data_IF_903614906076
#
_entry.id   IF_903614906076
#
_cell.length_a   1.000
_cell.length_b   1.000
_cell.length_c   1.000
_cell.angle_alpha   90.00
_cell.angle_beta   90.00
_cell.angle_gamma   90.00
#
_symmetry.space_group_name_H-M   'P 1'
#
loop_
_entity.id
_entity.type
_entity.pdbx_description
1 polymer ?
#
# COMPACT_ATOMS: atom_id res chain seq x y z
N UNK A 1 -30.03 -27.51 -18.22
CA UNK A 1 -29.59 -26.06 -18.71
C UNK A 1 -28.28 -24.86 -17.74
N UNK A 2 -27.46 -24.66 -18.37
CA UNK A 2 -26.94 -23.48 -17.93
C UNK A 2 -26.94 -22.37 -16.99
N UNK A 3 -27.09 -22.72 -16.07
CA UNK A 3 -27.56 -20.90 -15.28
C UNK A 3 -26.35 -20.45 -14.89
N UNK A 4 -25.59 -19.75 -15.92
CA UNK A 4 -24.15 -19.01 -15.44
C UNK A 4 -25.26 -17.52 -14.77
N UNK A 5 -25.69 -17.90 -13.33
CA UNK A 5 -26.31 -16.84 -12.75
C UNK A 5 -24.51 -16.51 -11.85
N UNK A 6 -23.91 -15.37 -12.44
CA UNK A 6 -23.13 -14.34 -11.73
C UNK A 6 -23.55 -13.92 -10.58
N UNK A 7 -23.57 -14.64 -9.87
CA UNK A 7 -24.26 -14.14 -8.67
C UNK A 7 -23.88 -12.71 -8.26
N UNK A 8 -25.13 -11.75 -8.26
CA UNK A 8 -25.13 -10.49 -7.75
C UNK A 8 -24.86 -10.04 -6.37
N UNK A 9 -24.99 -11.47 -5.42
CA UNK A 9 -24.52 -11.42 -3.98
C UNK A 9 -23.33 -12.33 -3.72
N UNK A 10 -22.74 -12.55 -2.43
CA UNK A 10 -21.59 -13.37 -2.07
C UNK A 10 -21.84 -14.54 -1.56
N UNK A 11 -23.40 -14.28 -0.78
CA UNK A 11 -24.21 -16.19 -0.88
C UNK A 11 -25.44 -16.27 -1.40
N UNK A 12 -26.05 -17.18 -1.47
CA UNK A 12 -27.84 -17.80 -1.46
C UNK A 12 -28.39 -18.61 0.05
N UNK A 13 -28.88 -18.55 0.48
CA UNK A 13 -29.69 -19.06 1.57
C UNK A 13 -31.04 -19.60 1.17
N UNK A 14 -30.98 -20.43 0.11
CA UNK A 14 -32.83 -20.66 -0.05
C UNK A 14 -34.00 -21.27 0.75
N UNK A 15 -32.92 -21.80 1.78
CA UNK A 15 -34.00 -22.31 3.23
C UNK A 15 -34.22 -21.28 4.19
N UNK A 16 -33.10 -20.26 3.84
CA UNK A 16 -32.92 -18.85 5.32
C UNK A 16 -31.87 -19.48 5.87
N UNK A 17 -31.84 -18.78 6.86
CA UNK A 17 -30.17 -18.85 8.19
C UNK A 17 -30.99 -18.83 9.53
N UNK A 18 -30.65 -19.04 10.87
CA UNK A 18 -30.73 -19.17 12.01
C UNK A 18 -32.21 -19.34 12.13
N UNK A 19 -33.01 -17.94 12.78
CA UNK A 19 -34.21 -17.69 12.86
C UNK A 19 -35.21 -16.81 11.92
N UNK A 20 -34.26 -16.71 10.43
CA UNK A 20 -34.33 -15.95 9.55
C UNK A 20 -35.52 -17.34 8.61
N UNK A 21 -36.62 -18.11 8.32
CA UNK A 21 -36.94 -18.98 7.76
C UNK A 21 -37.18 -18.76 6.41
N UNK A 22 -37.83 -17.39 5.74
CA UNK A 22 -37.54 -17.00 4.46
C UNK A 22 -36.23 -17.32 3.52
N UNK A 23 -36.43 -17.65 2.39
CA UNK A 23 -35.37 -17.08 1.26
C UNK A 23 -34.45 -16.07 0.99
N UNK A 24 -33.42 -16.46 1.52
CA UNK A 24 -32.34 -15.42 1.86
C UNK A 24 -31.25 -14.97 0.59
N UNK A 25 -30.97 -13.81 -0.06
CA UNK A 25 -29.45 -13.47 -1.23
C UNK A 25 -29.17 -12.97 0.30
N UNK A 26 -26.96 -13.00 0.45
CA UNK A 26 -26.63 -12.47 1.83
C UNK A 26 -25.22 -11.85 0.59
N UNK A 27 -25.23 -10.67 1.74
CA UNK A 27 -24.17 -9.64 1.26
C UNK A 27 -23.89 -9.47 2.21
N UNK A 28 -22.17 -9.70 2.54
CA UNK A 28 -20.72 -9.98 3.52
C UNK A 28 -20.22 -8.70 3.33
N UNK A 29 -20.14 -7.64 4.07
CA UNK A 29 -19.99 -6.54 4.27
C UNK A 29 -18.81 -6.26 5.52
N UNK A 30 -17.33 -6.01 5.67
CA UNK A 30 -17.00 -5.82 6.85
C UNK A 30 -17.53 -4.33 7.37
N UNK A 31 -17.54 -3.44 6.95
CA UNK A 31 -18.08 -2.25 7.41
C UNK A 31 -19.15 -1.73 6.69
N UNK A 32 -20.36 -1.13 7.11
CA UNK A 32 -21.31 -0.42 6.30
C UNK A 32 -21.52 1.13 6.69
N UNK A 33 -21.43 1.58 5.89
CA UNK A 33 -22.03 3.47 5.67
C UNK A 33 -24.10 3.21 5.57
N UNK A 34 -24.21 4.47 5.72
CA UNK A 34 -25.69 4.61 5.17
C UNK A 34 -25.37 4.49 3.67
N UNK A 35 -24.73 5.38 2.85
CA UNK A 35 -24.60 5.27 1.11
C UNK A 35 -24.31 4.18 1.04
N UNK A 36 -23.85 3.25 1.66
CA UNK A 36 -23.22 2.11 0.72
C UNK A 36 -24.83 1.23 1.20
N UNK A 37 -25.17 1.18 2.48
CA UNK A 37 -26.68 0.20 2.69
C UNK A 37 -27.61 0.49 1.62
N UNK A 38 -27.87 1.52 1.38
CA UNK A 38 -28.79 2.44 -0.06
C UNK A 38 -28.30 1.65 -1.05
N UNK A 39 -27.40 1.92 -1.49
CA UNK A 39 -26.57 1.68 -2.60
C UNK A 39 -26.59 -0.05 -2.87
N UNK A 40 -26.50 -1.03 -1.78
CA UNK A 40 -26.79 -2.37 -1.23
C UNK A 40 -28.48 -2.63 -1.79
N UNK A 41 -29.35 -2.03 -1.08
CA UNK A 41 -30.61 -2.39 -1.21
C UNK A 41 -30.86 -2.33 -2.54
N UNK A 42 -30.28 -0.58 -3.20
CA UNK A 42 -31.03 -0.80 -4.30
C UNK A 42 -30.63 -2.00 -5.83
N UNK A 43 -29.04 -1.78 -5.50
CA UNK A 43 -29.27 -3.26 -5.94
C UNK A 43 -29.62 -4.95 -6.00
N UNK A 44 -29.89 -4.78 -4.77
CA UNK A 44 -30.97 -5.98 -4.19
C UNK A 44 -32.19 -5.63 -5.06
N UNK A 45 -32.72 -4.57 -5.00
CA UNK A 45 -33.97 -4.10 -5.94
C UNK A 45 -34.22 -4.50 -7.42
N UNK A 46 -33.14 -4.04 -7.75
CA UNK A 46 -32.65 -4.51 -9.18
C UNK A 46 -32.31 -6.06 -9.90
N UNK A 47 -32.19 -6.76 -8.97
CA UNK A 47 -31.31 -7.87 -9.51
C UNK A 47 -31.82 -8.81 -8.34
N UNK A 48 -33.16 -8.64 -7.21
CA UNK A 48 -33.37 -10.49 -6.47
C UNK A 48 -34.54 -10.93 -7.40
N UNK A 49 -34.28 -11.89 -6.76
CA UNK A 49 -35.42 -13.75 -7.28
C UNK A 49 -36.68 -12.87 -6.55
N UNK A 50 -37.94 -12.82 -6.91
CA UNK A 50 -39.04 -13.15 -6.80
C UNK A 50 -39.38 -13.67 -5.39
N UNK A 51 -39.12 -13.74 -4.13
CA UNK A 51 -39.73 -14.17 -3.05
C UNK A 51 -38.05 -14.35 -2.14
N UNK A 52 -37.32 -13.70 -2.53
CA UNK A 52 -36.25 -13.48 -1.47
C UNK A 52 -35.86 -12.65 -0.69
N UNK A 53 -35.63 -12.57 0.39
CA UNK A 53 -35.38 -11.67 1.59
C UNK A 53 -33.57 -11.22 1.25
N UNK A 54 -33.18 -9.80 1.64
CA UNK A 54 -31.81 -9.68 1.91
C UNK A 54 -31.30 -9.56 3.15
N UNK A 55 -30.38 -10.29 3.42
CA UNK A 55 -29.10 -10.49 4.56
C UNK A 55 -28.16 -9.66 4.66
N UNK A 56 -27.74 -8.83 5.24
CA UNK A 56 -26.21 -7.97 5.01
C UNK A 56 -25.81 -8.43 6.42
N UNK A 57 -24.66 -9.07 6.35
CA UNK A 57 -23.49 -9.11 7.33
C UNK A 57 -22.87 -8.17 7.97
N UNK A 58 -22.74 -7.38 8.39
CA UNK A 58 -22.01 -6.17 8.43
C UNK A 58 -21.21 -6.22 10.18
N UNK A 59 -20.06 -6.90 10.34
CA UNK A 59 -19.61 -7.09 11.76
C UNK A 59 -18.97 -5.88 12.85
N UNK A 60 -18.92 -4.62 11.52
CA UNK A 60 -18.32 -3.52 12.34
C UNK A 60 -19.31 -2.21 11.82
N UNK A 61 -20.68 -2.39 12.51
CA UNK A 61 -21.95 -1.69 12.07
C UNK A 61 -21.45 -0.26 13.51
N UNK A 62 -21.77 0.65 13.43
CA UNK A 62 -22.29 1.82 14.09
C UNK A 62 -23.87 1.67 14.08
N UNK A 63 -24.56 1.56 15.01
CA UNK A 63 -25.62 2.50 15.59
C UNK A 63 -27.00 2.46 14.54
N UNK A 64 -27.08 0.94 13.80
CA UNK A 64 -28.25 1.02 12.89
C UNK A 64 -29.11 -0.09 13.46
N UNK A 65 -30.42 -0.14 13.21
CA UNK A 65 -31.34 -0.68 13.80
C UNK A 65 -31.23 -1.97 12.90
N UNK A 66 -31.78 -3.04 14.02
CA UNK A 66 -32.11 -4.45 13.81
C UNK A 66 -32.38 -5.19 12.82
N UNK A 67 -33.53 -4.58 12.14
CA UNK A 67 -34.01 -4.77 11.03
C UNK A 67 -34.54 -3.08 10.43
N UNK A 68 -34.73 -3.08 8.95
CA UNK A 68 -35.57 -2.23 8.30
C UNK A 68 -36.20 -3.07 7.21
N UNK A 69 -37.77 -2.15 7.70
CA UNK A 69 -38.80 -2.64 7.12
C UNK A 69 -38.79 -1.41 5.52
N UNK A 70 -38.96 -2.33 4.06
CA UNK A 70 -38.56 -1.47 2.93
C UNK A 70 -40.07 -1.82 2.34
N UNK A 71 -40.95 -0.34 2.90
CA UNK A 71 -42.49 -0.65 2.09
C UNK A 71 -42.20 -0.05 0.78
N UNK A 72 -42.47 -0.40 -0.42
CA UNK A 72 -42.91 -0.07 -1.20
C UNK A 72 -44.07 0.75 -1.45
N UNK A 73 -44.52 1.68 -2.24
CA UNK A 73 -45.92 2.13 -2.98
C UNK A 73 -46.24 1.90 -4.28
N UNK A 74 -46.08 0.55 -4.20
CA UNK A 74 -46.05 -0.40 -5.33
C UNK A 74 -46.37 -1.61 -4.44
N UNK A 75 -47.44 -2.61 -5.16
CA UNK A 75 -47.99 -3.55 -4.00
C UNK A 75 -47.27 -5.17 -5.32
N UNK A 76 -45.66 -4.65 -5.31
CA UNK A 76 -44.71 -6.21 -5.50
C UNK A 76 -43.75 -6.38 -4.73
N UNK A 77 -44.19 -7.08 -3.96
CA UNK A 77 -43.03 -7.95 -2.85
C UNK A 77 -42.81 -7.92 -1.54
N UNK A 78 -43.32 -7.92 -0.69
CA UNK A 78 -42.93 -8.53 0.73
C UNK A 78 -41.31 -8.74 1.14
N UNK A 79 -40.54 -8.14 0.65
CA UNK A 79 -39.11 -8.59 0.92
C UNK A 79 -38.50 -7.34 1.83
N UNK A 80 -38.00 -8.31 3.17
CA UNK A 80 -37.31 -7.88 4.30
C UNK A 80 -35.70 -7.71 4.09
N UNK A 81 -35.24 -6.69 4.70
CA UNK A 81 -33.84 -6.61 4.87
C UNK A 81 -33.03 -6.56 6.11
N UNK A 82 -32.88 -7.84 6.39
CA UNK A 82 -32.02 -7.71 7.81
C UNK A 82 -30.60 -7.50 7.42
N UNK A 83 -30.09 -7.37 9.15
CA UNK A 83 -28.59 -6.35 9.24
C UNK A 83 -28.15 -7.54 10.19
N UNK A 84 -27.24 -8.15 10.33
CA UNK A 84 -26.55 -9.03 11.38
C UNK A 84 -25.05 -8.07 11.20
N UNK A 85 -24.89 -7.68 12.81
CA UNK A 85 -23.49 -7.38 12.88
C UNK A 85 -22.92 -8.77 14.14
N UNK A 86 -21.46 -8.18 14.80
CA UNK A 86 -20.99 -9.26 15.55
C UNK A 86 -21.84 -10.33 16.21
N UNK A 87 -22.92 -9.81 17.21
CA UNK A 87 -23.33 -10.33 18.02
C UNK A 87 -24.30 -11.68 17.03
N UNK A 88 -24.96 -11.70 16.19
CA UNK A 88 -25.48 -12.77 15.47
C UNK A 88 -24.60 -13.36 14.61
N UNK A 89 -23.94 -13.01 14.14
CA UNK A 89 -22.09 -14.06 13.77
C UNK A 89 -21.95 -15.22 15.24
N UNK A 90 -21.57 -14.21 16.28
CA UNK A 90 -20.97 -15.29 17.46
C UNK A 90 -22.16 -15.76 18.19
N UNK A 91 -23.51 -15.87 18.00
CA UNK A 91 -24.24 -16.70 18.48
C UNK A 91 -24.41 -17.77 17.73
N UNK A 92 -24.14 -17.44 16.11
CA UNK A 92 -24.25 -18.36 15.37
C UNK A 92 -22.95 -19.49 15.91
N UNK A 93 -22.10 -19.19 15.77
CA UNK A 93 -20.67 -19.71 16.03
C UNK A 93 -21.03 -20.20 17.09
N UNK A 94 -21.31 -20.07 18.49
CA UNK A 94 -21.64 -20.45 19.70
C UNK A 94 -22.32 -21.81 19.52
N UNK A 95 -23.56 -21.78 18.43
CA UNK A 95 -24.64 -22.74 18.59
C UNK A 95 -24.33 -23.55 17.15
N UNK A 96 -23.07 -23.83 16.40
CA UNK A 96 -22.36 -24.41 15.94
C UNK A 96 -20.89 -24.85 15.94
N UNK A 97 -20.73 -24.77 17.30
CA UNK A 97 -19.16 -24.90 17.70
C UNK A 97 -18.24 -25.56 16.95
N UNK A 98 -18.57 -27.52 17.12
CA UNK A 98 -18.20 -28.41 16.10
C UNK A 98 -17.63 -27.97 14.74
N UNK A 99 -18.65 -27.23 13.65
CA UNK A 99 -18.66 -26.71 12.68
C UNK A 99 -17.74 -25.56 12.49
N UNK A 100 -17.86 -24.58 13.46
CA UNK A 100 -17.18 -23.25 13.42
C UNK A 100 -15.81 -23.64 14.01
N UNK A 101 -15.16 -24.97 14.80
CA UNK A 101 -14.07 -25.31 15.32
C UNK A 101 -13.24 -25.65 13.89
N UNK A 102 -14.10 -26.45 13.13
CA UNK A 102 -14.06 -27.77 11.94
C UNK A 102 -13.36 -26.42 10.68
N UNK A 103 -13.77 -24.82 10.60
CA UNK A 103 -13.66 -24.34 9.55
C UNK A 103 -12.96 -23.70 10.11
N UNK A 104 -12.31 -23.10 11.60
CA UNK A 104 -10.85 -22.45 11.93
C UNK A 104 -10.35 -23.32 11.66
N UNK A 105 -9.67 -24.45 11.49
CA UNK A 105 -8.68 -25.22 11.64
C UNK A 105 -8.28 -25.45 10.19
N UNK A 106 -9.34 -25.16 9.33
CA UNK A 106 -9.03 -25.75 7.75
C UNK A 106 -9.00 -24.52 6.87
N UNK A 107 -9.10 -23.09 7.58
CA UNK A 107 -9.54 -21.59 6.93
C UNK A 107 -8.33 -21.15 6.14
N UNK A 108 -6.99 -21.63 6.35
CA UNK A 108 -6.31 -21.52 4.99
C UNK A 108 -6.51 -22.51 3.54
N UNK A 109 -6.96 -23.72 4.29
CA UNK A 109 -7.34 -24.82 3.00
C UNK A 109 -8.40 -24.43 2.27
N UNK A 110 -9.41 -24.13 3.21
CA UNK A 110 -10.51 -23.29 2.48
C UNK A 110 -10.32 -22.01 1.77
N UNK A 111 -9.44 -20.88 2.05
CA UNK A 111 -9.18 -19.73 1.46
C UNK A 111 -8.43 -20.00 -0.39
N UNK A 112 -7.80 -21.23 -0.19
CA UNK A 112 -7.07 -22.04 -1.36
C UNK A 112 -7.55 -22.76 -2.50
N UNK A 113 -8.55 -23.12 -1.91
CA UNK A 113 -9.94 -23.61 -2.57
C UNK A 113 -10.68 -22.81 -3.29
N UNK A 114 -10.79 -22.00 -2.40
CA UNK A 114 -12.01 -20.47 -2.87
C UNK A 114 -11.39 -19.85 -3.80
N UNK A 115 -9.50 -19.61 -4.10
CA UNK A 115 -8.79 -18.83 -4.63
C UNK A 115 -8.41 -19.66 -5.69
N UNK A 116 -8.78 -21.41 -6.39
CA UNK A 116 -8.90 -22.23 -6.89
C UNK A 116 -9.85 -22.11 -7.80
N UNK A 117 -10.66 -22.61 -7.40
CA UNK A 117 -12.66 -22.72 -7.96
C UNK A 117 -12.80 -21.06 -8.12
N UNK A 118 -12.25 -19.87 -7.76
CA UNK A 118 -12.88 -19.24 -7.91
C UNK A 118 -12.90 -18.74 -9.88
N UNK A 119 -14.13 -18.98 -10.35
CA UNK A 119 -14.41 -18.33 -11.86
C UNK A 119 -13.41 -17.29 -12.36
N UNK A 120 -13.08 -17.48 -13.32
CA UNK A 120 -11.78 -16.79 -13.81
C UNK A 120 -12.23 -15.67 -14.18
N UNK A 121 -12.55 -14.45 -13.74
CA UNK A 121 -12.93 -13.23 -14.43
C UNK A 121 -11.85 -12.84 -14.64
N UNK A 122 -11.90 -12.19 -15.80
CA UNK A 122 -11.13 -11.57 -16.61
C UNK A 122 -10.25 -10.23 -15.95
N UNK A 123 -9.24 -10.69 -15.32
CA UNK A 123 -8.39 -9.86 -14.68
C UNK A 123 -8.07 -8.36 -15.33
N UNK A 124 -8.24 -8.10 -16.34
CA UNK A 124 -8.58 -7.06 -17.26
C UNK A 124 -9.83 -6.06 -17.02
N UNK A 125 -11.11 -6.99 -16.56
CA UNK A 125 -12.36 -6.70 -16.33
C UNK A 125 -12.58 -5.78 -15.07
N UNK A 126 -11.30 -5.93 -13.97
CA UNK A 126 -11.70 -6.11 -12.62
C UNK A 126 -10.74 -5.26 -12.42
N UNK A 127 -9.52 -5.28 -13.66
CA UNK A 127 -8.40 -3.96 -13.49
C UNK A 127 -9.44 -2.52 -14.24
N UNK A 128 -10.65 -2.37 -15.21
CA UNK A 128 -10.85 -1.50 -15.53
C UNK A 128 -11.92 -0.98 -14.89
N UNK A 129 -12.73 -1.86 -13.79
CA UNK A 129 -13.33 -1.76 -13.23
C UNK A 129 -12.67 -0.80 -11.84
N UNK A 130 -11.90 -1.00 -11.45
CA UNK A 130 -10.70 -0.40 -10.29
C UNK A 130 -9.93 0.62 -10.85
N UNK A 131 -10.04 0.82 -11.75
CA UNK A 131 -9.33 2.20 -12.86
C UNK A 131 -10.57 3.06 -12.86
N UNK A 132 -11.63 2.87 -12.92
CA UNK A 132 -13.04 3.59 -13.13
C UNK A 132 -13.04 4.13 -12.06
N UNK A 133 -13.23 3.38 -10.64
CA UNK A 133 -13.37 3.85 -9.24
C UNK A 133 -12.01 4.67 -8.84
N UNK A 134 -11.21 4.44 -9.11
CA UNK A 134 -9.80 5.00 -8.97
C UNK A 134 -9.99 6.62 -9.31
N UNK A 135 -10.34 6.22 -10.73
CA UNK A 135 -10.40 7.56 -11.31
C UNK A 135 -11.98 8.69 -11.02
N UNK A 136 -12.58 7.97 -10.16
CA UNK A 136 -13.82 9.08 -9.99
C UNK A 136 -13.59 9.27 -8.08
N UNK A 137 -12.36 8.50 -7.83
CA UNK A 137 -11.68 9.12 -6.32
C UNK A 137 -11.07 10.25 -6.47
N UNK A 138 -10.14 10.22 -7.65
CA UNK A 138 -9.22 11.01 -7.93
C UNK A 138 -9.61 12.89 -8.26
N UNK A 139 -10.94 12.50 -9.25
CA UNK A 139 -11.52 13.96 -9.63
C UNK A 139 -12.33 14.66 -8.60
N UNK A 140 -12.70 14.04 -6.96
CA UNK A 140 -13.30 14.05 -6.16
C UNK A 140 -12.52 15.08 -4.95
N UNK A 141 -10.70 15.02 -5.71
CA UNK A 141 -9.69 16.29 -5.30
C UNK A 141 -9.23 15.80 -3.87
N UNK A 142 -9.48 14.56 -3.15
CA UNK A 142 -8.86 14.13 -1.80
C UNK A 142 -7.90 12.95 -2.13
N UNK A 143 -7.17 13.06 -3.34
CA UNK A 143 -5.97 11.79 -3.69
C UNK A 143 -4.75 11.78 -3.14
N UNK A 144 -3.98 11.22 -2.02
CA UNK A 144 -3.06 10.95 -1.97
C UNK A 144 -1.46 9.30 -2.57
N UNK A 145 -0.48 9.81 -2.88
CA UNK A 145 -0.01 9.12 -3.83
C UNK A 145 1.09 8.17 -2.51
N UNK A 146 0.99 7.06 -3.02
CA UNK A 146 1.97 6.30 -2.13
C UNK A 146 3.29 5.11 -2.67
N UNK A 147 4.31 5.94 -2.79
CA UNK A 147 5.54 5.74 -3.83
C UNK A 147 6.30 4.40 -2.91
N UNK A 148 6.67 3.68 -3.68
CA UNK A 148 8.00 2.62 -3.37
C UNK A 148 9.03 2.31 -4.53
N UNK A 149 9.85 1.43 -4.38
CA UNK A 149 11.36 1.49 -4.85
C UNK A 149 10.89 1.27 -6.20
N UNK A 150 9.69 0.89 -6.73
CA UNK A 150 9.15 0.50 -8.23
C UNK A 150 9.37 1.84 -9.00
N UNK A 151 8.97 2.79 -8.32
CA UNK A 151 8.75 4.02 -9.28
C UNK A 151 10.33 4.08 -9.41
N UNK A 152 11.33 4.40 -8.68
CA UNK A 152 12.80 4.76 -9.03
C UNK A 152 13.29 3.76 -9.69
N UNK A 153 12.95 2.14 -9.75
CA UNK A 153 13.86 1.58 -10.62
C UNK A 153 12.93 1.66 -11.89
N UNK A 154 11.70 2.43 -11.94
CA UNK A 154 10.87 2.61 -13.62
C UNK A 154 12.27 3.38 -14.27
N UNK A 155 13.15 4.33 -13.51
CA UNK A 155 13.87 5.06 -13.81
C UNK A 155 15.44 4.14 -13.76
N UNK A 156 15.83 3.09 -14.00
CA UNK A 156 17.05 2.68 -13.62
C UNK A 156 17.65 2.71 -12.30
N UNK A 157 17.25 3.08 -11.21
CA UNK A 157 17.53 3.03 -9.82
C UNK A 157 17.87 1.84 -9.28
N UNK A 158 18.76 1.08 -8.91
CA UNK A 158 18.32 -0.83 -8.13
C UNK A 158 17.54 -0.64 -7.21
N UNK A 159 16.77 -1.80 -6.80
CA UNK A 159 16.00 -1.82 -5.84
C UNK A 159 16.89 -1.84 -4.16
N UNK A 160 16.28 -1.95 -3.20
CA UNK A 160 16.89 -1.88 -1.90
C UNK A 160 18.40 -2.75 -1.55
N UNK A 161 17.91 -4.01 -1.67
CA UNK A 161 18.73 -4.84 -1.54
C UNK A 161 20.15 -4.95 -2.60
N UNK A 162 20.08 -4.44 -3.61
CA UNK A 162 21.11 -4.13 -4.88
C UNK A 162 21.95 -2.80 -4.31
N UNK A 163 21.31 -1.97 -3.64
CA UNK A 163 21.73 -0.73 -3.37
C UNK A 163 22.72 -0.71 -1.68
N UNK A 164 21.85 -1.48 -1.26
CA UNK A 164 22.70 -1.99 0.37
C UNK A 164 23.89 -3.08 0.12
N UNK A 165 23.79 -3.96 -0.80
CA UNK A 165 24.89 -4.93 -1.44
C UNK A 165 26.17 -4.33 -1.78
N UNK A 166 25.74 -2.75 -2.55
CA UNK A 166 26.80 -2.44 -3.53
C UNK A 166 27.72 -1.57 -2.11
N UNK A 167 26.42 -0.69 -1.37
CA UNK A 167 27.28 0.41 -0.78
C UNK A 167 28.10 -0.97 0.25
N UNK A 168 27.68 -1.92 1.01
CA UNK A 168 28.47 -2.81 1.79
C UNK A 168 29.76 -3.15 0.78
N UNK A 169 29.75 -3.84 -0.39
CA UNK A 169 31.21 -4.39 -0.71
C UNK A 169 32.07 -2.55 -0.99
N UNK A 170 31.48 -1.53 -1.02
CA UNK A 170 32.04 -0.22 -1.70
C UNK A 170 33.08 -0.02 -0.29
N UNK A 171 31.86 -0.24 1.03
CA UNK A 171 32.60 -0.21 2.46
C UNK A 171 33.98 -1.07 2.93
N UNK A 172 33.68 -2.17 2.42
CA UNK A 172 34.34 -3.26 2.67
C UNK A 172 35.67 -2.65 1.82
N UNK A 173 36.11 -2.61 0.54
CA UNK A 173 36.81 -2.23 -0.04
C UNK A 173 37.62 -1.85 0.28
N UNK A 174 36.93 -0.33 0.53
CA UNK A 174 38.06 0.56 1.36
C UNK A 174 38.75 0.68 2.46
N UNK A 175 38.03 -0.52 3.41
CA UNK A 175 39.05 -0.67 4.74
C UNK A 175 39.96 -1.84 4.30
N UNK A 176 40.36 -2.34 3.13
CA UNK A 176 41.35 -3.42 3.05
C UNK A 176 41.55 -4.66 3.80
N UNK A 177 40.31 -4.88 4.22
CA UNK A 177 39.68 -6.37 4.91
C UNK A 177 40.32 -7.34 3.72
N UNK A 178 41.99 -7.78 3.89
CA UNK A 178 42.69 -8.66 3.87
C UNK A 178 43.81 -8.04 3.12
N UNK A 179 44.49 -7.28 3.18
CA UNK A 179 46.20 -6.72 2.98
C UNK A 179 45.69 -5.72 1.99
N UNK A 180 46.89 -5.17 1.71
CA UNK A 180 47.22 -3.92 0.60
C UNK A 180 46.63 -4.56 -0.78
N UNK A 181 45.41 -3.75 -1.54
CA UNK A 181 44.46 -4.27 -2.45
C UNK A 181 43.73 -5.40 -2.34
N UNK A 182 42.27 -5.00 -1.11
CA UNK A 182 41.30 -5.82 -1.17
C UNK A 182 40.87 -6.13 -2.73
N UNK A 183 41.12 -7.04 -3.50
CA UNK A 183 40.04 -6.97 -4.61
C UNK A 183 39.00 -7.52 -4.75
N UNK A 184 38.32 -5.93 -5.37
CA UNK A 184 36.57 -5.65 -5.06
C UNK A 184 35.95 -7.14 -5.27
N UNK A 185 36.35 -7.73 -6.42
CA UNK A 185 35.91 -8.94 -6.96
C UNK A 185 35.92 -9.95 -5.50
N UNK A 186 36.69 -10.11 -5.24
CA UNK A 186 36.65 -10.88 -4.02
C UNK A 186 35.82 -10.43 -2.50
N UNK A 187 35.89 -9.39 -2.26
CA UNK A 187 34.51 -8.56 -1.50
C UNK A 187 33.50 -8.80 -1.64
N UNK A 188 33.19 -8.32 -3.05
CA UNK A 188 31.84 -9.19 -3.68
C UNK A 188 31.24 -10.39 -3.76
N UNK A 189 31.91 -11.45 -3.46
CA UNK A 189 32.24 -12.99 -3.34
C UNK A 189 31.65 -13.10 -2.10
N UNK A 190 32.40 -12.69 -1.40
CA UNK A 190 32.01 -13.01 0.23
C UNK A 190 30.92 -12.29 1.21
N UNK A 191 30.48 -11.03 0.29
CA UNK A 191 29.02 -10.23 0.29
C UNK A 191 28.46 -11.20 -0.08
N UNK A 192 28.21 -11.56 -1.24
CA UNK A 192 27.27 -12.88 -2.07
C UNK A 192 26.96 -13.85 -1.19
N UNK A 193 28.21 -14.62 -0.61
CA UNK A 193 27.96 -15.66 0.37
C UNK A 193 27.85 -15.50 1.69
N UNK A 194 28.07 -14.14 2.09
CA UNK A 194 26.97 -13.71 3.44
C UNK A 194 25.55 -13.55 3.08
N UNK A 195 25.49 -13.10 2.09
CA UNK A 195 23.88 -12.84 1.57
C UNK A 195 22.80 -14.16 1.39
N UNK A 196 23.62 -15.17 0.66
CA UNK A 196 22.72 -16.30 0.87
C UNK A 196 22.73 -17.22 1.59
N UNK A 197 23.36 -17.19 3.01
CA UNK A 197 23.44 -17.57 4.03
C UNK A 197 22.48 -16.91 5.47
N UNK A 198 22.44 -15.67 5.48
CA UNK A 198 21.65 -14.71 6.05
C UNK A 198 20.55 -14.20 5.95
N UNK A 199 20.48 -14.16 4.52
CA UNK A 199 19.52 -13.00 3.67
C UNK A 199 20.09 -11.29 3.81
N UNK A 200 19.42 -10.52 3.59
CA UNK A 200 20.36 -9.29 3.48
C UNK A 200 19.92 -8.86 4.80
N UNK A 201 21.04 -9.74 5.76
CA UNK A 201 20.91 -9.58 7.67
C UNK A 201 20.57 -8.08 7.77
N UNK A 202 19.79 -7.96 8.73
CA UNK A 202 19.37 -6.74 9.44
C UNK A 202 20.76 -6.51 10.53
N UNK A 203 21.48 -7.50 10.99
CA UNK A 203 22.69 -7.27 12.12
C UNK A 203 23.46 -6.61 11.11
N UNK A 204 23.99 -6.51 9.56
CA UNK A 204 24.66 -6.03 8.56
C UNK A 204 24.62 -4.82 8.39
N UNK A 205 23.69 -4.62 8.13
CA UNK A 205 22.49 -3.01 7.95
C UNK A 205 22.84 -2.42 9.15
N UNK A 206 22.48 -2.92 10.58
CA UNK A 206 22.42 -2.21 11.65
C UNK A 206 24.04 -1.75 11.73
N UNK A 207 24.88 -2.68 11.53
CA UNK A 207 26.63 -2.36 11.73
C UNK A 207 26.74 -1.14 10.77
N UNK A 208 26.20 -1.23 9.26
CA UNK A 208 26.52 -0.24 8.87
C UNK A 208 25.82 0.91 9.28
N UNK A 209 24.70 1.16 9.28
CA UNK A 209 24.54 2.12 9.89
C UNK A 209 24.83 2.64 10.91
N UNK A 210 25.18 1.74 12.56
CA UNK A 210 25.93 2.04 13.31
C UNK A 210 26.95 3.09 12.75
N UNK A 211 28.01 2.31 12.30
CA UNK A 211 29.44 2.91 11.93
C UNK A 211 29.39 4.12 10.65
N UNK A 212 28.17 4.05 10.00
CA UNK A 212 27.74 5.65 9.34
C UNK A 212 27.40 6.81 10.46
N UNK A 213 26.71 6.54 11.89
CA UNK A 213 26.23 7.26 12.50
C UNK A 213 27.15 7.26 13.92
N UNK A 214 27.83 6.41 14.04
CA UNK A 214 29.12 6.22 14.98
C UNK A 214 30.05 7.02 15.21
N UNK A 215 30.53 8.04 13.81
CA UNK A 215 31.42 9.13 13.41
C UNK A 215 30.99 9.98 14.32
N UNK A 216 31.72 10.58 15.03
CA UNK A 216 31.48 11.25 16.02
C UNK A 216 31.65 12.33 16.25
N UNK A 217 31.82 12.90 14.24
CA UNK A 217 31.89 14.61 13.99
C UNK A 217 30.90 14.82 12.98
N UNK A 218 30.23 16.13 12.98
CA UNK A 218 29.35 16.18 11.77
C UNK A 218 29.54 16.19 10.36
N UNK A 219 31.29 16.47 10.26
CA UNK A 219 31.81 16.10 9.07
C UNK A 219 32.14 14.86 8.48
N UNK A 220 32.06 13.56 9.16
CA UNK A 220 32.35 12.26 8.62
C UNK A 220 30.54 11.81 8.58
N UNK A 221 30.00 12.23 9.53
CA UNK A 221 27.98 12.23 8.95
C UNK A 221 28.06 12.49 7.35
N UNK A 222 28.67 13.76 7.44
CA UNK A 222 28.56 14.34 5.74
C UNK A 222 29.22 13.46 5.08
N UNK A 223 30.49 12.94 5.17
CA UNK A 223 30.81 12.17 4.72
C UNK A 223 30.28 10.76 3.95
N UNK A 224 29.55 10.21 5.20
CA UNK A 224 28.90 8.98 4.88
C UNK A 224 27.74 9.14 3.82
N UNK A 225 26.93 10.49 3.87
CA UNK A 225 25.70 10.85 3.47
C UNK A 225 25.94 10.92 1.80
N UNK A 226 27.11 11.88 1.90
CA UNK A 226 27.39 11.78 0.40
C UNK A 226 28.00 10.62 -0.41
N UNK A 227 29.02 9.74 0.48
CA UNK A 227 29.40 8.12 -0.09
C UNK A 227 28.00 7.38 -0.52
N UNK A 228 26.91 7.40 0.45
CA UNK A 228 26.02 6.98 0.09
C UNK A 228 24.85 7.50 -0.93
N UNK A 229 24.72 8.81 -0.88
CA UNK A 229 23.89 9.63 -1.98
C UNK A 229 24.87 9.02 -3.23
N UNK A 230 25.98 9.05 -3.98
CA UNK A 230 26.94 9.22 -4.80
C UNK A 230 26.22 7.37 -5.29
N UNK A 231 26.93 6.68 -4.42
CA UNK A 231 26.68 5.11 -4.82
C UNK A 231 25.05 4.45 -5.46
N UNK A 232 24.27 5.72 -4.97
CA UNK A 232 22.83 5.19 -4.73
C UNK A 232 22.64 5.86 -6.58
N UNK A 233 23.06 7.40 -7.21
CA UNK A 233 22.86 7.91 -8.27
C UNK A 233 23.63 6.75 -9.14
N UNK A 234 25.28 6.31 -8.82
CA UNK A 234 25.84 5.80 -9.28
C UNK A 234 25.87 4.36 -10.20
N UNK A 235 25.04 3.98 -9.61
CA UNK A 235 24.29 2.64 -9.53
C UNK A 235 23.01 2.56 -11.09
N UNK A 236 22.56 3.83 -11.07
CA UNK A 236 21.44 3.97 -12.41
C UNK A 236 21.77 3.18 -13.42
N UNK A 237 21.17 2.41 -13.90
CA UNK A 237 21.27 2.19 -15.50
C UNK A 237 20.94 2.93 -16.17
N UNK A 238 21.60 3.86 -17.05
CA UNK A 238 21.71 4.88 -18.05
C UNK A 238 20.74 4.68 -18.83
N UNK A 239 20.37 3.30 -19.32
CA UNK A 239 19.43 3.29 -20.60
C UNK A 239 18.20 3.54 -20.24
N UNK A 240 17.55 3.76 -19.14
CA UNK A 240 16.47 4.48 -18.62
C UNK A 240 16.30 5.98 -18.45
N UNK A 241 15.63 6.64 -18.58
CA UNK A 241 15.68 8.14 -18.52
C UNK A 241 15.78 8.26 -16.94
N UNK A 242 15.67 9.76 -16.30
CA UNK A 242 15.59 10.18 -14.99
C UNK A 242 13.88 9.90 -15.32
N UNK A 243 13.10 11.01 -15.96
CA UNK A 243 11.44 10.73 -16.05
C UNK A 243 11.39 9.69 -17.01
N UNK A 244 10.97 8.67 -15.96
CA UNK A 244 10.29 7.09 -16.64
C UNK A 244 8.76 8.09 -17.13
N UNK A 245 8.04 7.06 -18.04
CA UNK A 245 6.80 7.16 -18.28
C UNK A 245 6.04 7.19 -16.84
N UNK A 246 6.14 6.32 -15.72
CA UNK A 246 5.56 6.15 -14.74
C UNK A 246 5.80 7.39 -14.00
N UNK A 247 6.92 7.64 -13.70
CA UNK A 247 7.55 8.96 -12.75
C UNK A 247 6.32 10.44 -14.04
N UNK A 248 6.09 10.16 -15.22
CA UNK A 248 5.73 11.37 -16.26
C UNK A 248 4.44 10.88 -15.53
N UNK A 249 3.62 10.42 -15.57
CA UNK A 249 1.97 10.20 -15.22
C UNK A 249 1.77 10.45 -13.54
N UNK A 250 2.82 10.03 -12.75
CA UNK A 250 2.63 10.70 -11.40
C UNK A 250 2.59 12.23 -11.16
N UNK A 251 3.53 12.90 -11.98
CA UNK A 251 3.83 13.94 -11.88
C UNK A 251 2.81 14.56 -12.64
N UNK A 252 1.76 14.34 -13.89
CA UNK A 252 0.93 14.51 -14.40
C UNK A 252 -0.67 14.37 -13.49
N UNK A 253 -0.62 13.58 -12.64
CA UNK A 253 -1.67 13.83 -12.18
C UNK A 253 -1.79 14.55 -10.91
N UNK A 254 -0.38 15.26 -10.19
CA UNK A 254 0.20 15.69 -9.70
C UNK A 254 -0.28 17.19 -9.86
N UNK A 255 -0.35 17.87 -11.55
CA UNK A 255 -0.99 18.66 -12.20
C UNK A 255 -2.39 19.46 -12.21
N UNK A 256 -2.58 20.73 -11.22
CA UNK A 256 -3.58 20.99 -10.94
C UNK A 256 -3.95 21.19 -12.56
N UNK A 257 -6.02 21.24 -12.26
CA UNK A 257 -7.15 21.26 -12.93
C UNK A 257 -7.46 22.64 -13.15
N UNK A 258 -8.49 23.28 -13.70
CA UNK A 258 -9.06 24.19 -13.86
C UNK A 258 -10.16 24.54 -11.98
N UNK A 259 -9.84 23.06 -11.44
CA UNK A 259 -11.18 22.99 -10.62
C UNK A 259 -9.80 22.65 -9.22
N UNK A 260 -8.82 22.78 -9.14
CA UNK A 260 -7.76 23.02 -8.39
C UNK A 260 -6.80 21.62 -8.51
N UNK A 261 -5.51 21.25 -7.42
CA UNK A 261 -5.15 20.47 -7.00
C UNK A 261 -5.85 18.84 -6.82
N UNK A 262 -5.68 17.59 -7.57
CA UNK A 262 -6.31 16.73 -7.42
C UNK A 262 -5.95 15.91 -6.40
N UNK A 263 -4.30 16.05 -6.52
CA UNK A 263 -3.38 15.07 -5.24
C UNK A 263 -3.22 16.23 -4.18
N UNK A 264 -3.03 15.72 -2.86
CA UNK A 264 -2.82 16.20 -1.73
C UNK A 264 -1.48 16.36 -1.13
N UNK A 265 -1.01 15.00 -1.51
CA UNK A 265 0.51 14.67 -0.80
C UNK A 265 0.69 13.38 -1.61
N UNK A 266 2.21 13.94 -1.51
CA UNK A 266 2.80 12.04 -1.77
C UNK A 266 3.88 11.62 -0.64
N UNK A 267 3.26 10.53 -0.45
CA UNK A 267 4.25 9.85 0.53
C UNK A 267 5.19 9.16 0.19
N UNK A 268 6.46 9.21 -0.14
CA UNK A 268 7.33 8.04 -0.79
C UNK A 268 8.26 7.18 0.18
N UNK A 269 8.35 6.11 -0.02
CA UNK A 269 9.65 5.28 0.49
C UNK A 269 11.04 5.40 0.26
N UNK A 270 11.42 5.72 -0.88
CA UNK A 270 12.21 6.18 -1.87
C UNK A 270 13.22 7.26 -1.24
N UNK A 271 14.69 7.20 -1.28
CA UNK A 271 15.55 8.13 -0.92
C UNK A 271 15.73 9.09 -2.00
N UNK A 272 16.03 9.19 -3.45
CA UNK A 272 16.06 9.93 -4.28
C UNK A 272 15.18 11.11 -4.52
N UNK A 273 15.41 11.53 -5.24
CA UNK A 273 14.96 13.22 -5.99
C UNK A 273 14.17 13.02 -7.29
N UNK A 274 13.55 12.33 -7.99
CA UNK A 274 13.28 11.95 -9.32
C UNK A 274 11.77 12.74 -8.99
N UNK A 275 10.84 12.13 -8.20
CA UNK A 275 9.73 12.72 -8.49
C UNK A 275 9.65 14.72 -8.45
N UNK A 276 10.39 15.11 -7.00
CA UNK A 276 10.95 16.59 -7.03
C UNK A 276 11.31 17.05 -8.73
N UNK A 277 12.00 16.13 -9.25
CA UNK A 277 12.35 16.94 -10.52
C UNK A 277 11.74 17.04 -11.68
N UNK A 278 10.60 15.53 -11.55
CA UNK A 278 9.39 15.98 -12.69
C UNK A 278 8.42 16.77 -12.21
N UNK A 279 8.18 16.93 -11.10
CA UNK A 279 7.36 18.00 -10.25
C UNK A 279 8.12 19.34 -10.95
N UNK A 280 9.14 19.65 -10.57
CA UNK A 280 9.45 20.83 -11.00
C UNK A 280 9.47 21.32 -13.06
N UNK A 281 9.91 19.86 -13.55
CA UNK A 281 9.87 20.24 -14.82
C UNK A 281 8.78 20.76 -15.48
N UNK A 282 7.60 20.24 -14.64
CA UNK A 282 6.00 21.13 -14.78
C UNK A 282 5.80 22.68 -14.25
N UNK A 283 6.50 22.76 -13.37
CA UNK A 283 6.72 24.05 -12.71
C UNK A 283 5.91 24.31 -11.83
N UNK A 284 5.22 22.68 -10.66
CA UNK A 284 4.73 22.76 -9.79
C UNK A 284 5.59 22.88 -8.50
N UNK A 285 4.87 23.69 -8.27
CA UNK A 285 5.47 24.14 -6.30
C UNK A 285 5.01 23.08 -5.56
N UNK A 286 6.02 22.34 -4.94
CA UNK A 286 6.46 21.48 -3.85
C UNK A 286 7.18 21.33 -3.18
N UNK A 287 6.67 20.84 -1.81
CA UNK A 287 7.68 20.62 -0.30
C UNK A 287 8.25 19.24 -0.38
N UNK A 288 9.54 19.17 -0.33
CA UNK A 288 10.12 17.80 0.47
C UNK A 288 10.43 17.51 1.78
N UNK A 289 9.20 17.02 2.09
CA UNK A 289 9.24 16.88 3.76
C UNK A 289 9.71 15.83 4.47
N UNK A 290 10.81 15.80 5.09
CA UNK A 290 11.88 14.80 5.88
C UNK A 290 12.34 15.13 6.97
N UNK A 291 11.71 16.50 7.64
CA UNK A 291 11.83 16.65 8.81
C UNK A 291 11.04 16.52 10.24
N UNK A 292 10.85 16.01 11.20
CA UNK A 292 9.80 15.82 12.01
C UNK A 292 8.49 17.39 11.84
N UNK A 293 9.13 18.19 12.04
CA UNK A 293 8.30 19.69 12.41
C UNK A 293 8.28 20.40 11.26
N UNK A 294 8.15 19.80 9.83
CA UNK A 294 8.28 20.49 8.28
C UNK A 294 7.39 20.71 8.27
N UNK A 295 6.90 21.70 8.23
CA UNK A 295 5.17 22.33 7.64
C UNK A 295 5.21 22.90 6.67
N UNK A 296 4.08 21.67 5.49
CA UNK A 296 4.17 22.73 3.94
C UNK A 296 3.14 23.37 4.09
N UNK A 297 3.38 25.16 2.93
CA UNK A 297 2.33 25.89 3.06
C UNK A 297 0.92 25.15 2.03
N UNK A 298 -0.36 25.77 2.03
CA UNK A 298 -1.37 25.21 1.66
C UNK A 298 -1.24 25.64 -0.31
N UNK A 299 -0.23 26.10 -0.48
CA UNK A 299 0.07 26.32 -1.96
C UNK A 299 0.97 25.33 -2.45
N UNK A 300 2.04 24.27 -1.70
CA UNK A 300 2.74 23.62 -1.71
C UNK A 300 2.50 22.14 -1.93
N UNK A 301 2.62 21.14 -2.93
CA UNK A 301 2.53 20.07 -3.04
C UNK A 301 3.33 19.48 -1.67
N UNK A 302 3.13 18.77 -0.80
CA UNK A 302 4.25 17.56 0.17
C UNK A 302 3.96 16.48 -0.69
N UNK A 303 5.82 16.36 -0.48
CA UNK A 303 5.95 15.52 -0.81
C UNK A 303 6.85 14.66 0.62
N UNK A 304 6.76 13.60 1.46
CA UNK A 304 6.90 12.74 2.93
C UNK A 304 7.66 11.71 2.37
N UNK A 305 9.04 12.00 2.83
CA UNK A 305 10.25 11.08 2.43
C UNK A 305 10.23 9.96 3.82
N UNK A 306 9.30 9.20 3.60
CA UNK A 306 9.19 8.21 5.43
C UNK A 306 10.61 7.51 5.76
N UNK A 307 11.87 7.67 4.84
CA UNK A 307 13.03 6.97 4.77
C UNK A 307 13.55 7.30 4.74
N UNK A 308 13.76 9.11 4.78
CA UNK A 308 14.65 10.22 4.56
C UNK A 308 15.02 10.09 3.05
N UNK A 309 15.71 10.98 3.13
CA UNK A 309 15.77 12.37 1.80
C UNK A 309 17.13 12.40 0.91
N UNK A 310 17.88 11.47 -0.07
CA UNK A 310 19.03 11.69 -0.72
C UNK A 310 19.07 12.34 -2.00
N UNK A 311 18.68 13.42 -2.41
CA UNK A 311 18.82 14.31 -3.71
C UNK A 311 20.36 14.13 -4.81
N UNK A 312 20.58 13.77 -5.19
CA UNK A 312 21.39 13.71 -6.01
C UNK A 312 22.56 15.53 -6.60
N UNK A 313 21.47 16.32 -6.55
CA UNK A 313 21.90 18.08 -6.32
C UNK A 313 21.15 18.20 -5.01
N UNK A 314 22.30 17.86 -4.12
CA UNK A 314 22.01 17.98 -2.71
C UNK A 314 22.26 19.82 -2.12
N UNK A 315 22.81 20.74 -3.43
CA UNK A 315 22.86 22.22 -3.08
C UNK A 315 21.58 22.72 -3.27
N UNK A 316 20.64 22.36 -3.85
CA UNK A 316 19.20 22.38 -4.15
C UNK A 316 18.11 22.55 -3.27
N UNK A 317 18.56 21.32 -1.71
CA UNK A 317 17.55 21.81 -0.92
C UNK A 317 18.37 22.00 0.55
N UNK A 318 17.79 23.22 1.33
CA UNK A 318 18.24 23.48 2.73
C UNK A 318 18.33 22.00 3.77
N UNK A 319 19.01 22.13 4.72
CA UNK A 319 18.60 21.54 5.97
C UNK A 319 18.62 20.06 5.71
N UNK A 320 19.51 19.32 4.62
CA UNK A 320 19.64 17.78 4.34
C UNK A 320 20.58 17.59 5.87
N UNK A 321 21.46 18.40 6.51
CA UNK A 321 21.63 17.79 7.77
C UNK A 321 20.79 17.49 9.02
N UNK A 322 19.92 17.54 8.57
CA UNK A 322 18.85 17.01 9.57
C UNK A 322 17.68 16.02 9.47
N UNK A 323 18.13 15.62 7.92
CA UNK A 323 17.65 14.41 7.48
C UNK A 323 17.54 13.10 8.04
N UNK A 324 17.02 12.70 9.17
CA UNK A 324 17.08 11.33 9.60
C UNK A 324 16.54 9.83 8.67
N UNK A 325 18.00 9.26 8.71
CA UNK A 325 17.88 8.08 7.54
C UNK A 325 17.50 6.73 7.74
N UNK A 326 16.23 6.22 7.59
CA UNK A 326 15.53 5.27 7.98
C UNK A 326 15.81 3.86 7.32
N UNK A 327 17.03 3.01 7.40
CA UNK A 327 17.41 1.70 6.44
C UNK A 327 16.06 0.61 6.92
N UNK A 328 16.13 0.27 8.11
CA UNK A 328 15.04 -1.04 8.87
C UNK A 328 14.48 -0.92 9.52
N UNK A 329 13.42 -1.43 10.10
CA UNK A 329 12.30 -1.59 10.93
C UNK A 329 12.66 -1.57 12.43
N UNK A 330 14.08 -1.67 12.32
CA UNK A 330 14.44 -1.47 13.90
C UNK A 330 14.89 -0.31 14.24
N UNK A 331 15.16 0.59 13.07
CA UNK A 331 15.68 1.55 12.61
C UNK A 331 14.61 2.98 13.03
N UNK A 332 13.20 1.62 12.57
CA UNK A 332 11.96 3.03 13.22
C UNK A 332 11.96 3.06 14.60
N UNK A 333 12.22 1.79 15.48
CA UNK A 333 12.18 1.51 17.03
C UNK A 333 13.30 2.29 17.66
N UNK A 334 14.23 2.90 17.11
CA UNK A 334 14.81 3.74 17.66
C UNK A 334 14.64 5.39 17.55
N UNK A 335 14.21 5.84 16.61
CA UNK A 335 13.34 6.98 16.91
C UNK A 335 12.23 6.99 17.64
N UNK A 336 11.37 6.08 17.67
CA UNK A 336 10.30 6.52 18.72
C UNK A 336 10.56 6.02 20.04
N UNK A 337 11.97 5.94 20.57
CA UNK A 337 12.34 5.59 21.78
C UNK A 337 12.72 7.21 22.16
N UNK A 338 13.65 7.96 21.49
CA UNK A 338 13.58 9.27 22.01
C UNK A 338 12.62 10.35 21.97
#
# INVERSE_FOLDING_TARGET
GQDSHVSAFDAIAPSGIGEISSPLVVEIVFSVSRSKLDATVEKFRGHASRGYSLLIIAPKISDLKKSIYINEETPRVDSLVYLWGESEVNELMLKHKEAAETLTANLFSLRLKMAAERTVRSWKEDRDQLVKAVAEKYRAGRFSLTLGAGVSSSAGLPDWNTLLNSLLVSMLSQENFGGPHGDPAKVSEIVARLMEVDGPSTLMLARYIRKGLAVGSPVEQQGFVDAITHQLYSLRDKKFPVESELISSIAKLCTPTRTGANVRSILTYNFDDFIERALLSRSLVHKSVFEEFETPSAEELPVYHVHGFLPEDRQRYSNLDRCTLVFSEEGYHQIYRD
#
